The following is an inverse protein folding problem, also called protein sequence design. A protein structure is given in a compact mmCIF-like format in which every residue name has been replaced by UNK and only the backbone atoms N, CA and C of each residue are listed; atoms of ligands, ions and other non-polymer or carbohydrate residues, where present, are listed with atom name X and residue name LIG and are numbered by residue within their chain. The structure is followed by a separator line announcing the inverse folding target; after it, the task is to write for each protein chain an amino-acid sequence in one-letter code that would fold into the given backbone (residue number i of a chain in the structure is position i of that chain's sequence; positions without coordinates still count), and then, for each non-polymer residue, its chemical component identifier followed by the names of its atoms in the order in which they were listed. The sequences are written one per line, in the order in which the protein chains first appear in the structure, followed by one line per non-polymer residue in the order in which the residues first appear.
data_IF_268247172592
#
_entry.id   IF_268247172592
#
_cell.length_a   1.000
_cell.length_b   1.000
_cell.length_c   1.000
_cell.angle_alpha   90.00
_cell.angle_beta   90.00
_cell.angle_gamma   90.00
#
_symmetry.space_group_name_H-M   'P 1'
#
loop_
_entity.id
_entity.type
_entity.pdbx_description
1 polymer ?
#
# COMPACT_ATOMS: atom_id res chain seq x y z
N UNK A 1 -8.04 22.09 -10.64
CA UNK A 1 -6.39 21.90 -10.67
C UNK A 1 -6.38 20.53 -11.49
N UNK A 2 -5.30 20.37 -12.38
CA UNK A 2 -5.64 18.96 -13.62
C UNK A 2 -4.95 17.96 -11.82
N UNK A 3 -5.89 16.95 -11.97
CA UNK A 3 -5.19 15.38 -11.51
C UNK A 3 -3.79 15.31 -11.81
N UNK A 4 -3.59 15.20 -12.76
CA UNK A 4 -1.82 15.22 -13.28
C UNK A 4 -0.95 15.67 -12.50
N UNK A 5 -1.44 16.89 -12.28
CA UNK A 5 -0.72 18.07 -11.69
C UNK A 5 -0.58 17.89 -10.27
N UNK A 6 -1.94 17.42 -9.12
CA UNK A 6 -2.27 17.00 -8.15
C UNK A 6 -0.75 15.73 -7.66
N UNK A 7 -0.86 14.93 -8.29
CA UNK A 7 -0.09 13.18 -8.69
C UNK A 7 1.35 13.67 -8.88
N UNK A 8 1.56 14.49 -9.45
CA UNK A 8 3.04 14.96 -10.02
C UNK A 8 3.98 15.93 -8.68
N UNK A 9 3.07 16.53 -7.93
CA UNK A 9 3.27 17.61 -7.08
C UNK A 9 3.27 16.68 -5.86
N UNK A 10 2.89 15.28 -5.35
CA UNK A 10 2.43 14.63 -4.38
C UNK A 10 3.79 13.76 -5.06
N UNK A 11 4.18 13.15 -5.79
CA UNK A 11 5.60 12.74 -6.63
C UNK A 11 6.62 13.59 -6.22
N UNK A 12 6.42 14.76 -6.77
CA UNK A 12 7.78 15.55 -6.12
C UNK A 12 7.80 16.13 -4.98
N UNK A 13 6.89 16.10 -4.01
CA UNK A 13 7.06 16.20 -2.22
C UNK A 13 7.97 15.08 -1.79
N UNK A 14 7.88 13.97 -1.93
CA UNK A 14 8.29 12.87 -1.48
C UNK A 14 9.85 12.32 -2.33
N UNK A 15 10.08 12.77 -3.45
CA UNK A 15 11.17 12.83 -4.17
C UNK A 15 12.54 12.71 -3.57
N UNK A 16 12.54 13.37 -2.05
CA UNK A 16 13.39 14.28 -1.75
C UNK A 16 12.83 12.79 -0.23
N UNK A 17 13.58 11.76 -0.50
CA UNK A 17 13.66 10.83 0.42
C UNK A 17 14.68 11.70 1.89
N UNK A 18 14.60 11.64 2.93
CA UNK A 18 15.33 11.91 4.18
C UNK A 18 16.40 11.32 3.70
N UNK A 19 17.63 12.09 3.55
CA UNK A 19 19.31 11.71 3.65
C UNK A 19 19.34 11.57 4.98
N UNK A 20 19.25 10.53 5.44
CA UNK A 20 19.41 9.95 7.27
C UNK A 20 20.74 9.54 6.90
N UNK A 21 21.85 10.01 7.17
CA UNK A 21 22.92 9.13 7.05
C UNK A 21 23.08 8.27 8.15
N UNK A 22 22.16 7.85 8.79
CA UNK A 22 21.93 6.58 9.85
C UNK A 22 21.82 5.66 9.48
N UNK A 23 21.28 5.39 8.02
CA UNK A 23 20.79 4.11 7.81
C UNK A 23 21.69 3.32 7.05
N UNK A 24 22.93 3.39 7.23
CA UNK A 24 23.77 2.43 6.52
C UNK A 24 24.11 1.03 7.10
N UNK A 25 23.69 0.60 8.62
CA UNK A 25 24.00 -0.77 9.00
C UNK A 25 23.05 -1.52 8.61
N UNK A 26 21.85 -1.70 7.82
CA UNK A 26 21.06 -2.80 7.54
C UNK A 26 21.30 -3.13 6.08
N UNK A 27 22.41 -2.86 5.78
CA UNK A 27 22.65 -3.57 3.73
C UNK A 27 23.82 -5.19 4.43
N UNK A 28 24.18 -5.21 5.50
CA UNK A 28 24.94 -6.15 5.70
C UNK A 28 25.19 -7.27 5.97
N UNK A 29 23.48 -7.86 6.27
CA UNK A 29 23.46 -8.79 6.56
C UNK A 29 22.95 -10.20 5.54
N UNK A 30 22.49 -9.70 4.20
CA UNK A 30 22.63 -10.86 2.99
C UNK A 30 23.49 -10.67 2.36
N UNK A 31 24.77 -11.47 3.22
CA UNK A 31 25.96 -12.20 1.84
C UNK A 31 25.91 -13.26 2.59
N UNK A 32 25.36 -14.58 2.39
CA UNK A 32 26.09 -15.76 3.02
C UNK A 32 24.53 -16.91 2.58
N UNK A 33 24.13 -17.35 1.45
CA UNK A 33 24.07 -18.42 1.32
C UNK A 33 24.16 -18.98 0.24
N UNK A 34 25.54 -19.42 0.09
CA UNK A 34 25.98 -20.58 -1.22
C UNK A 34 24.42 -21.71 -0.86
N UNK A 35 23.48 -22.01 -1.99
CA UNK A 35 22.47 -22.98 -1.96
C UNK A 35 23.05 -23.55 -3.72
N UNK A 36 23.75 -24.71 -3.32
CA UNK A 36 23.97 -25.89 -4.37
C UNK A 36 22.63 -26.63 -3.68
N UNK A 37 21.13 -26.84 -4.71
CA UNK A 37 20.47 -27.12 -4.57
C UNK A 37 20.24 -27.91 -6.03
N UNK A 38 20.53 -28.96 -5.87
CA UNK A 38 19.73 -29.79 -7.33
C UNK A 38 18.29 -29.81 -7.94
N UNK A 39 18.13 -29.27 -8.92
CA UNK A 39 17.08 -28.99 -9.87
C UNK A 39 16.29 -30.59 -9.82
N UNK A 40 14.89 -30.57 -9.40
CA UNK A 40 14.67 -32.19 -10.53
C UNK A 40 13.09 -30.63 -10.92
N UNK A 41 12.98 -30.97 -11.77
CA UNK A 41 12.02 -30.19 -12.55
C UNK A 41 10.98 -30.66 -12.48
N UNK A 42 9.67 -30.29 -12.03
CA UNK A 42 8.11 -30.51 -12.14
C UNK A 42 7.66 -30.06 -12.94
N UNK A 43 7.86 -30.09 -14.54
CA UNK A 43 6.82 -29.26 -14.86
C UNK A 43 5.14 -29.66 -14.72
N UNK A 44 4.84 -28.99 -13.82
CA UNK A 44 3.38 -29.40 -13.60
C UNK A 44 3.39 -27.29 -13.21
N UNK A 45 2.21 -27.15 -14.17
CA UNK A 45 1.11 -25.81 -14.03
C UNK A 45 1.36 -24.97 -13.48
N UNK A 46 2.20 -24.31 -13.72
CA UNK A 46 2.61 -22.51 -13.25
C UNK A 46 1.57 -21.76 -14.18
N UNK A 47 0.64 -22.14 -13.60
CA UNK A 47 -0.34 -20.98 -13.66
C UNK A 47 0.17 -19.74 -12.56
N UNK A 48 0.24 -18.60 -13.10
CA UNK A 48 0.78 -17.49 -12.18
C UNK A 48 0.05 -17.29 -11.01
N UNK A 49 0.38 -17.50 -9.99
CA UNK A 49 0.01 -17.98 -7.99
C UNK A 49 -1.14 -16.74 -8.16
N UNK A 50 -2.17 -16.30 -8.57
CA UNK A 50 -2.97 -15.64 -7.90
C UNK A 50 -3.36 -14.96 -6.76
N UNK A 51 -3.13 -13.70 -6.69
CA UNK A 51 -3.88 -12.91 -5.07
C UNK A 51 -5.03 -13.33 -5.09
N UNK A 52 -5.56 -13.91 -3.58
CA UNK A 52 -6.67 -13.89 -3.20
C UNK A 52 -6.94 -12.82 -2.67
N UNK A 53 -7.96 -12.11 -2.55
CA UNK A 53 -7.79 -10.81 -1.82
C UNK A 53 -8.92 -11.53 -0.82
N UNK A 54 -9.77 -11.93 -1.10
CA UNK A 54 -10.82 -12.36 -0.11
C UNK A 54 -10.16 -13.44 1.43
N UNK A 55 -9.29 -14.22 0.87
CA UNK A 55 -8.62 -14.78 1.89
C UNK A 55 -7.89 -13.95 2.12
N UNK A 56 -6.97 -12.96 2.14
CA UNK A 56 -6.25 -12.02 2.68
C UNK A 56 -6.96 -11.17 3.55
N UNK A 57 -7.75 -11.01 3.13
CA UNK A 57 -9.12 -10.00 4.08
C UNK A 57 -9.59 -10.89 5.39
N UNK A 58 -9.93 -12.29 5.40
CA UNK A 58 -10.22 -12.74 6.18
C UNK A 58 -9.30 -13.19 7.08
N UNK A 59 -7.53 -13.65 6.28
CA UNK A 59 -6.67 -13.77 7.34
C UNK A 59 -6.76 -12.52 8.30
N UNK A 60 -6.11 -11.20 8.04
CA UNK A 60 -6.58 -9.92 8.74
C UNK A 60 -7.55 -9.80 9.38
N UNK A 61 -8.83 -9.97 9.26
CA UNK A 61 -9.86 -9.99 10.23
C UNK A 61 -9.68 -11.09 11.32
N UNK A 62 -9.11 -12.43 11.31
CA UNK A 62 -8.84 -13.44 12.24
C UNK A 62 -7.59 -13.15 13.15
N UNK A 63 -6.25 -12.17 12.08
CA UNK A 63 -5.26 -11.66 12.97
C UNK A 63 -5.82 -10.36 14.85
N UNK A 64 -7.13 -9.46 13.66
CA UNK A 64 -7.68 -8.83 14.43
C UNK A 64 -8.57 -9.45 15.83
N UNK A 65 -9.39 -10.67 15.56
CA UNK A 65 -10.45 -10.92 16.32
C UNK A 65 -9.38 -11.88 17.40
N UNK A 66 -8.65 -12.76 16.77
CA UNK A 66 -7.58 -12.77 18.53
C UNK A 66 -6.67 -12.32 19.26
N UNK A 67 -6.79 -11.17 18.67
CA UNK A 67 -5.91 -9.33 19.17
C UNK A 67 -4.76 -9.43 19.16
N UNK A 68 -4.08 -9.93 18.39
CA UNK A 68 -2.44 -10.39 18.13
C UNK A 68 -2.32 -9.29 17.04
N UNK A 69 -2.86 -8.66 16.90
CA UNK A 69 -2.62 -7.41 16.00
C UNK A 69 -1.39 -6.67 15.73
N UNK A 70 -1.06 -6.32 17.19
CA UNK A 70 -0.03 -5.72 17.16
C UNK A 70 1.69 -6.69 16.78
N UNK A 71 1.62 -7.46 16.82
CA UNK A 71 2.55 -8.38 16.44
C UNK A 71 2.40 -8.82 14.56
N UNK A 72 1.23 -9.40 14.48
CA UNK A 72 0.94 -10.23 13.48
C UNK A 72 0.82 -9.63 12.13
N UNK A 73 0.48 -8.01 12.70
CA UNK A 73 -0.86 -7.45 11.46
C UNK A 73 0.43 -6.50 10.40
N UNK A 74 1.44 -6.73 11.33
CA UNK A 74 2.55 -5.80 9.99
C UNK A 74 3.37 -6.52 9.56
N UNK A 75 3.72 -7.88 9.84
CA UNK A 75 4.51 -9.11 9.13
C UNK A 75 3.63 -9.69 7.76
N UNK A 76 2.03 -9.79 8.09
CA UNK A 76 1.06 -9.84 7.34
C UNK A 76 0.93 -9.54 6.59
N UNK A 77 0.73 -7.69 6.59
CA UNK A 77 0.13 -7.07 5.27
C UNK A 77 1.43 -6.67 4.17
N UNK A 78 2.67 -6.99 4.62
CA UNK A 78 3.99 -6.58 3.98
C UNK A 78 4.19 -7.60 3.12
N UNK A 79 4.20 -8.88 3.52
CA UNK A 79 4.30 -9.91 3.05
C UNK A 79 2.86 -10.53 1.60
N UNK A 80 1.55 -10.04 2.02
CA UNK A 80 0.22 -9.82 1.16
C UNK A 80 0.85 -8.69 0.52
N UNK A 81 1.31 -7.49 0.74
CA UNK A 81 2.01 -6.62 -0.77
C UNK A 81 2.98 -7.10 -1.12
N UNK A 82 4.01 -8.30 -1.24
CA UNK A 82 4.88 -8.71 -1.93
C UNK A 82 4.39 -9.84 -2.57
N UNK A 83 2.97 -10.57 -2.30
CA UNK A 83 2.60 -11.76 -2.89
C UNK A 83 1.22 -10.90 -4.02
N UNK A 84 0.60 -9.61 -3.92
CA UNK A 84 0.00 -9.37 -4.86
C UNK A 84 0.80 -9.14 -5.86
N UNK A 85 2.29 -7.96 -5.16
CA UNK A 85 2.69 -7.30 -6.19
C UNK A 85 3.67 -8.90 -7.58
N UNK A 86 3.98 -9.74 -6.79
CA UNK A 86 4.46 -10.98 -7.73
C UNK A 86 3.29 -11.76 -8.62
N UNK A 87 2.19 -11.54 -7.86
CA UNK A 87 1.15 -12.07 -8.93
C UNK A 87 0.49 -10.83 -9.78
N UNK A 88 1.13 -10.20 -10.04
CA UNK A 88 0.85 -8.85 -10.74
C UNK A 88 -0.66 -8.50 -10.83
N UNK A 89 -1.31 -8.79 -10.05
CA UNK A 89 -2.57 -8.37 -9.51
C UNK A 89 -2.63 -6.68 -8.83
N UNK A 90 -2.73 -5.94 -9.40
CA UNK A 90 -3.47 -4.38 -9.31
C UNK A 90 -4.08 -4.23 -8.33
N UNK A 91 -5.57 -4.65 -8.70
CA UNK A 91 -6.69 -4.93 -8.39
C UNK A 91 -6.43 -5.43 -6.80
N UNK A 92 -5.80 -6.75 -6.69
CA UNK A 92 -5.47 -7.09 -5.41
C UNK A 92 -4.57 -6.53 -4.46
N UNK A 93 -3.70 -5.51 -5.15
CA UNK A 93 -2.34 -4.75 -4.44
C UNK A 93 -3.82 -3.48 -3.58
N UNK A 94 -4.28 -2.96 -4.29
CA UNK A 94 -5.11 -1.87 -4.02
C UNK A 94 -5.45 -1.97 -2.65
N UNK A 95 -6.52 -3.29 -2.50
CA UNK A 95 -7.22 -3.62 -0.96
C UNK A 95 -5.72 -3.58 0.19
N UNK A 96 -4.77 -4.29 0.47
CA UNK A 96 -3.72 -4.55 0.65
C UNK A 96 -3.44 -3.31 1.42
N UNK A 97 -2.46 -2.26 0.24
CA UNK A 97 -2.33 -1.42 0.50
C UNK A 97 -3.21 -0.05 1.58
N UNK A 98 -4.75 -0.07 1.60
CA UNK A 98 -5.74 0.54 2.03
C UNK A 98 -6.00 0.26 3.30
N UNK A 99 -5.59 -1.32 3.73
CA UNK A 99 -5.57 -1.73 4.82
C UNK A 99 -4.19 -1.58 5.56
N UNK A 100 -3.46 -1.58 4.91
CA UNK A 100 -2.11 -1.07 5.60
C UNK A 100 -2.07 0.34 5.52
N UNK A 101 -2.23 1.41 4.93
CA UNK A 101 -2.72 2.09 5.81
C UNK A 101 -3.27 2.84 7.01
N UNK A 102 -4.33 2.37 7.42
CA UNK A 102 -5.31 1.60 8.32
C UNK A 102 -4.61 1.48 9.32
N UNK A 103 -3.55 0.11 9.36
CA UNK A 103 -2.81 -0.42 10.36
C UNK A 103 -2.07 1.01 10.35
N UNK A 104 -1.06 1.47 9.49
CA UNK A 104 -0.04 2.64 10.13
C UNK A 104 -0.48 3.36 11.03
N UNK A 105 -1.85 3.91 11.26
CA UNK A 105 -2.71 5.13 11.57
C UNK A 105 -2.29 4.47 12.75
N UNK A 106 -2.73 3.48 12.81
CA UNK A 106 -3.29 3.24 14.41
C UNK A 106 -1.93 2.55 15.71
N UNK A 107 -0.73 2.26 14.44
CA UNK A 107 0.57 2.25 15.15
C UNK A 107 1.31 3.35 15.43
N UNK A 108 0.74 4.54 15.31
CA UNK A 108 1.35 5.88 14.97
C UNK A 108 2.98 5.89 13.94
N UNK A 109 2.47 5.35 12.71
CA UNK A 109 3.89 4.57 11.94
C UNK A 109 3.87 5.81 10.44
N UNK A 110 3.37 7.05 10.96
CA UNK A 110 2.80 8.16 9.85
C UNK A 110 3.83 8.38 9.04
N UNK A 111 5.19 8.15 9.24
CA UNK A 111 6.15 8.47 8.38
C UNK A 111 6.17 6.88 7.02
N UNK A 112 6.26 5.61 7.78
CA UNK A 112 6.07 4.83 6.89
C UNK A 112 4.73 5.19 5.92
N UNK A 113 3.57 5.35 6.76
CA UNK A 113 2.28 5.48 6.02
C UNK A 113 2.33 6.32 4.72
N UNK A 114 3.11 7.25 4.92
CA UNK A 114 3.39 8.47 3.66
C UNK A 114 4.14 7.67 2.22
N UNK A 115 4.66 6.80 2.46
CA UNK A 115 5.14 5.78 1.53
C UNK A 115 3.88 5.01 0.76
N UNK A 116 3.04 4.51 1.65
CA UNK A 116 1.71 3.79 1.46
C UNK A 116 0.97 4.08 0.69
N UNK A 117 0.67 5.59 1.32
CA UNK A 117 -0.25 6.79 0.80
C UNK A 117 0.40 7.05 -1.24
N UNK A 118 1.70 7.29 -1.13
CA UNK A 118 2.05 7.58 -2.33
C UNK A 118 1.95 6.57 -3.07
N UNK A 119 2.06 5.07 -3.19
CA UNK A 119 1.99 3.97 -4.04
C UNK A 119 0.59 3.44 -4.05
N UNK A 120 -0.41 3.74 -3.17
CA UNK A 120 -2.03 3.39 -3.61
C UNK A 120 -2.18 4.54 -4.29
N UNK A 121 -1.99 5.81 -4.41
CA UNK A 121 -2.03 6.97 -5.54
C UNK A 121 -1.81 6.73 -6.72
N UNK A 122 -0.60 6.44 -6.82
CA UNK A 122 -0.05 5.75 -8.01
C UNK A 122 -0.35 4.18 -9.01
N UNK A 123 -0.77 3.84 -7.62
CA UNK A 123 -1.42 2.44 -8.42
C UNK A 123 -2.94 3.01 -8.70
N UNK A 124 -3.77 3.81 -8.34
CA UNK A 124 -5.18 3.72 -8.54
C UNK A 124 -4.86 4.72 -9.59
N UNK A 125 -4.15 5.35 -10.47
CA UNK A 125 -3.92 6.06 -11.49
C UNK A 125 -3.26 5.71 -12.40
N UNK A 126 -2.69 4.42 -11.99
CA UNK A 126 -2.42 3.03 -13.34
C UNK A 126 -3.35 2.33 -13.61
N UNK A 127 -4.36 2.09 -12.50
CA UNK A 127 -5.32 1.65 -12.94
C UNK A 127 -6.59 1.99 -13.72
N UNK A 128 -6.41 3.76 -13.77
CA UNK A 128 -7.73 4.49 -14.52
C UNK A 128 -8.55 5.21 -13.34
N UNK A 129 -8.34 4.78 -12.48
CA UNK A 129 -9.65 4.84 -11.21
C UNK A 129 -9.38 6.35 -10.94
N UNK A 130 -8.39 7.47 -10.71
CA UNK A 130 -8.83 8.78 -10.47
C UNK A 130 -9.58 9.23 -11.42
N UNK A 131 -9.87 9.01 -13.05
CA UNK A 131 -11.34 9.45 -13.18
C UNK A 131 -12.53 9.34 -13.18
N UNK A 132 -12.48 8.41 -12.45
CA UNK A 132 -13.76 7.37 -12.66
C UNK A 132 -14.43 8.04 -10.81
N UNK A 133 -15.83 7.37 -10.83
CA UNK A 133 -16.61 7.13 -9.72
C UNK A 133 -16.81 6.28 -8.53
N UNK A 134 -15.60 5.65 -9.04
CA UNK A 134 -15.96 3.87 -8.19
C UNK A 134 -15.46 4.04 -6.44
N UNK A 135 -16.43 3.46 -6.02
CA UNK A 135 -16.13 3.24 -4.49
C UNK A 135 -14.63 2.74 -4.02
N UNK A 136 -14.34 1.66 -4.86
CA UNK A 136 -12.41 1.81 -4.84
C UNK A 136 -11.57 2.89 -4.63
N UNK A 137 -11.82 3.96 -5.42
CA UNK A 137 -11.59 5.18 -5.50
C UNK A 137 -11.54 6.21 -4.21
N UNK A 138 -13.13 6.35 -3.85
CA UNK A 138 -13.56 6.96 -2.96
C UNK A 138 -12.62 6.15 -1.45
N UNK A 139 -12.68 5.52 -1.76
CA UNK A 139 -11.79 4.29 -0.32
C UNK A 139 -10.67 5.12 -0.35
N UNK A 140 -10.01 4.94 -1.08
CA UNK A 140 -8.37 5.18 -1.66
C UNK A 140 -8.14 6.67 -0.86
N UNK A 141 -8.96 7.44 -1.59
CA UNK A 141 -9.11 8.76 -1.29
C UNK A 141 -8.94 9.10 0.26
N UNK A 142 -10.21 8.63 0.30
CA UNK A 142 -10.49 8.24 2.37
C UNK A 142 -9.42 8.39 3.30
N UNK A 143 -8.64 7.05 2.78
CA UNK A 143 -7.47 6.43 3.43
C UNK A 143 -6.62 7.18 3.27
N UNK A 144 -6.05 7.92 1.95
CA UNK A 144 -5.02 8.61 2.09
C UNK A 144 -5.21 10.44 2.59
N UNK A 145 -6.04 10.66 2.66
CA UNK A 145 -6.37 12.11 3.03
C UNK A 145 -6.44 11.85 4.82
N UNK A 146 -7.04 10.80 5.40
CA UNK A 146 -6.94 10.60 6.65
C UNK A 146 -5.53 10.13 7.61
N UNK A 147 -4.73 9.40 6.20
CA UNK A 147 -2.83 9.03 6.47
C UNK A 147 -2.51 10.90 6.73
N UNK A 148 -2.66 11.10 5.79
CA UNK A 148 -1.87 12.42 5.75
C UNK A 148 -2.49 13.56 7.00
N UNK A 149 -3.99 13.32 7.17
CA UNK A 149 -4.22 14.35 8.28
C UNK A 149 -3.63 13.92 9.89
N UNK A 150 -3.58 12.62 9.95
CA UNK A 150 -2.39 12.38 11.03
C UNK A 150 -0.88 11.97 10.95
N UNK A 151 -0.89 12.59 9.74
CA UNK A 151 0.68 13.23 9.52
C UNK A 151 0.47 14.59 9.82
N UNK A 152 -0.12 15.10 10.03
CA UNK A 152 0.06 16.36 10.33
C UNK A 152 -0.18 17.44 8.83
N UNK A 153 -0.33 17.04 7.69
CA UNK A 153 -0.48 17.19 6.70
C UNK A 153 -2.04 17.88 5.88
N UNK A 154 -2.33 18.82 6.60
CA UNK A 154 -3.32 19.20 6.05
C UNK A 154 -3.95 19.95 5.03
N UNK A 155 -3.03 20.48 4.61
CA UNK A 155 -3.59 21.19 3.23
C UNK A 155 -3.66 19.78 2.16
N UNK A 156 -2.92 18.81 1.99
CA UNK A 156 -2.97 17.96 1.14
C UNK A 156 -4.10 17.06 1.82
N UNK A 157 -4.58 16.36 2.97
CA UNK A 157 -5.48 15.50 3.59
C UNK A 157 -6.98 16.53 2.98
N UNK A 158 -6.85 18.02 3.06
CA UNK A 158 -8.35 18.52 3.06
C UNK A 158 -8.44 18.86 1.50
N UNK A 159 -7.51 18.40 0.17
CA UNK A 159 -7.85 18.34 -0.92
C UNK A 159 -8.28 17.10 -1.40
N UNK A 160 -7.69 16.02 -0.41
CA UNK A 160 -7.57 14.42 -1.02
C UNK A 160 -9.17 14.31 -0.14
N UNK A 161 -9.86 14.91 0.71
CA UNK A 161 -11.04 14.94 1.36
C UNK A 161 -12.34 15.37 0.52
N UNK A 162 -12.08 16.58 -0.58
CA UNK A 162 -12.49 17.31 -1.33
C UNK A 162 -12.86 16.25 -2.77
N UNK A 163 -11.82 15.68 -3.19
CA UNK A 163 -11.63 15.02 -4.09
C UNK A 163 -12.73 13.49 -3.89
N UNK A 164 -12.68 13.31 -2.59
CA UNK A 164 -13.64 11.86 -1.88
C UNK A 164 -14.86 12.20 -1.79
N UNK A 165 -15.24 13.92 -1.37
CA UNK A 165 -16.47 14.37 -1.72
C UNK A 165 -17.19 14.12 -2.47
N UNK A 166 -16.51 14.53 -3.86
CA UNK A 166 -16.57 14.81 -5.03
C UNK A 166 -16.83 13.77 -6.20
N UNK A 167 -16.28 12.48 -5.62
CA UNK A 167 -16.55 11.09 -6.16
C UNK A 167 -17.96 10.36 -5.77
N UNK A 168 -18.01 10.91 -3.91
CA UNK A 168 -19.12 10.14 -3.44
C UNK A 168 -20.24 11.15 -4.06
N UNK A 169 -20.49 12.24 -4.61
CA UNK A 169 -22.14 12.79 -5.20
C UNK A 169 -22.10 12.77 -6.60
N UNK A 170 -21.11 12.03 -7.32
CA UNK A 170 -21.48 11.41 -8.50
C UNK A 170 -21.82 9.97 -8.75
N UNK A 171 -21.57 9.58 -8.03
CA UNK A 171 -21.65 7.86 -7.64
C UNK A 171 -23.12 7.47 -8.05
#
# INVERSE_FOLDING_TARGET
MDEEALLKQFAAQFAHGPDDPDDTDAAAAAQGADSTANQVADDADQSPATFDTQQFLNGLDAIFDRHTAATEAGPYLEQAMVDAENAGDEAGLLPVLNETMGFYRSQGRHKENQWIVQRALELAARMGLTTGTSEAWATTLINCATSMRAAKQYDQAEDLYHQAQSVCRHS
#
